data_IF_591443328172
#
_entry.id   IF_591443328172
#
_cell.length_a   1.000
_cell.length_b   1.000
_cell.length_c   1.000
_cell.angle_alpha   90.00
_cell.angle_beta   90.00
_cell.angle_gamma   90.00
#
_symmetry.space_group_name_H-M   'P 1'
#
loop_
_entity.id
_entity.type
_entity.pdbx_description
1 polymer ?
#
# COMPACT_ATOMS: atom_id res chain seq x y z
N UNK A 1 26.89 -31.65 -6.45
CA UNK A 1 25.83 -30.87 -7.37
C UNK A 1 24.41 -30.48 -7.14
N UNK A 2 25.07 -29.32 -6.51
CA UNK A 2 24.12 -28.42 -5.98
C UNK A 2 23.32 -27.95 -6.98
N UNK A 3 21.92 -27.84 -6.64
CA UNK A 3 20.83 -27.64 -7.08
C UNK A 3 20.05 -26.14 -6.84
N UNK A 4 20.57 -25.31 -7.86
CA UNK A 4 20.49 -23.80 -8.20
C UNK A 4 18.57 -23.52 -7.33
N UNK A 5 17.96 -23.78 -7.46
CA UNK A 5 17.02 -23.86 -7.07
C UNK A 5 16.64 -24.26 -5.68
N UNK A 6 17.27 -24.71 -4.84
CA UNK A 6 17.09 -24.99 -3.46
C UNK A 6 17.69 -23.60 -2.89
N UNK A 7 18.65 -23.25 -3.37
CA UNK A 7 19.35 -22.38 -2.54
C UNK A 7 18.51 -21.03 -2.84
N UNK A 8 17.97 -20.54 -3.48
CA UNK A 8 16.93 -19.51 -3.69
C UNK A 8 15.52 -19.25 -2.41
N UNK A 9 15.15 -20.98 -2.06
CA UNK A 9 13.60 -20.92 -1.70
C UNK A 9 13.81 -20.22 -0.33
N UNK A 10 14.46 -20.69 0.56
CA UNK A 10 14.40 -19.65 2.33
C UNK A 10 14.63 -18.17 1.91
N UNK A 11 15.16 -17.58 0.88
CA UNK A 11 15.56 -16.27 0.90
C UNK A 11 14.44 -15.49 0.02
N UNK A 12 13.92 -16.67 -0.80
CA UNK A 12 12.09 -15.81 -1.25
C UNK A 12 11.05 -16.04 -0.23
N UNK A 13 11.30 -17.24 0.89
CA UNK A 13 10.49 -17.35 1.77
C UNK A 13 10.65 -16.13 2.86
N UNK A 14 11.26 -16.02 3.07
CA UNK A 14 11.92 -14.97 4.17
C UNK A 14 11.33 -13.57 3.62
N UNK A 15 11.51 -13.24 2.30
CA UNK A 15 11.32 -11.65 1.77
C UNK A 15 9.63 -11.46 1.69
N UNK A 16 9.00 -12.88 1.76
CA UNK A 16 7.45 -13.11 1.84
C UNK A 16 7.12 -13.12 3.06
N UNK A 17 7.38 -13.22 4.11
CA UNK A 17 7.68 -12.85 5.46
C UNK A 17 7.34 -12.39 5.64
N UNK A 18 9.08 -10.97 5.46
CA UNK A 18 9.27 -9.97 5.80
C UNK A 18 7.95 -8.96 5.27
N UNK A 19 7.25 -9.10 4.07
CA UNK A 19 6.68 -8.11 3.55
C UNK A 19 4.98 -8.48 4.37
N UNK A 20 5.01 -9.27 4.72
CA UNK A 20 3.69 -10.30 5.21
C UNK A 20 4.14 -9.36 6.56
N UNK A 21 5.23 -9.19 7.58
CA UNK A 21 5.06 -9.12 8.86
C UNK A 21 5.02 -6.95 8.32
N UNK A 22 5.51 -6.57 7.70
CA UNK A 22 5.08 -5.16 6.93
C UNK A 22 3.70 -4.95 7.44
N UNK A 23 2.68 -6.22 6.65
CA UNK A 23 1.79 -5.47 6.05
C UNK A 23 0.77 -6.03 7.53
N UNK A 24 1.23 -7.02 8.47
CA UNK A 24 0.30 -7.13 9.39
C UNK A 24 0.47 -6.43 10.40
N UNK A 25 2.17 -5.51 10.89
CA UNK A 25 2.53 -4.14 11.34
C UNK A 25 1.34 -3.23 10.94
N UNK A 26 1.52 -2.70 9.84
CA UNK A 26 0.55 -2.07 9.79
C UNK A 26 -1.04 -1.96 9.61
N UNK A 27 -1.31 -3.37 9.70
CA UNK A 27 -3.14 -3.34 10.15
C UNK A 27 -3.10 -3.16 11.31
N UNK A 28 -1.93 -3.40 11.95
CA UNK A 28 -2.68 -3.81 13.28
C UNK A 28 -2.05 -2.44 14.47
N UNK A 29 -0.96 -1.61 14.00
CA UNK A 29 -0.39 -0.49 14.56
C UNK A 29 -1.48 0.48 14.58
N UNK A 30 -1.76 0.71 12.99
CA UNK A 30 -2.31 2.31 12.58
C UNK A 30 -3.84 2.20 13.30
N UNK A 31 -4.35 1.62 13.26
CA UNK A 31 -6.00 1.25 14.09
C UNK A 31 -5.49 1.49 15.40
N UNK A 32 -4.97 0.74 15.86
CA UNK A 32 -4.29 0.82 17.31
C UNK A 32 -4.08 1.85 18.10
N UNK A 33 -3.01 2.41 17.75
CA UNK A 33 -2.79 3.94 18.06
C UNK A 33 -3.98 4.84 17.37
N UNK A 34 -4.32 4.89 16.84
CA UNK A 34 -5.63 5.88 16.31
C UNK A 34 -6.86 5.89 17.92
N UNK A 35 -6.69 4.34 18.28
CA UNK A 35 -7.92 4.70 19.24
C UNK A 35 -7.22 5.08 20.46
N UNK A 36 -6.51 4.51 20.69
CA UNK A 36 -5.62 4.93 22.19
C UNK A 36 -5.53 6.82 22.00
N UNK A 37 -4.80 7.18 21.02
CA UNK A 37 -5.26 8.64 21.07
C UNK A 37 -6.75 9.14 21.11
N UNK A 38 -7.87 8.24 20.92
CA UNK A 38 -8.80 9.10 20.19
C UNK A 38 -9.49 8.38 21.82
N UNK A 39 -9.19 7.73 22.61
CA UNK A 39 -9.44 7.54 24.31
C UNK A 39 -8.76 8.83 24.89
N UNK A 40 -7.73 9.25 24.67
CA UNK A 40 -7.28 10.34 25.20
C UNK A 40 -7.35 11.99 24.61
N UNK A 41 -8.73 11.56 23.96
CA UNK A 41 -9.59 12.65 23.48
C UNK A 41 -8.52 13.63 22.79
N UNK A 42 -7.42 13.25 22.00
CA UNK A 42 -6.88 14.02 20.79
C UNK A 42 -7.37 14.05 19.73
N UNK A 43 -7.21 15.25 19.67
CA UNK A 43 -8.10 15.94 17.45
C UNK A 43 -7.32 14.84 16.79
N UNK A 44 -8.48 14.75 16.27
CA UNK A 44 -8.31 13.87 15.37
C UNK A 44 -6.90 14.08 13.81
N UNK A 45 -7.29 15.52 13.36
CA UNK A 45 -5.71 16.14 12.95
C UNK A 45 -4.46 14.95 13.14
N UNK A 46 -4.46 14.94 14.36
CA UNK A 46 -3.08 14.58 15.09
C UNK A 46 -2.86 12.99 14.81
N UNK A 47 -4.37 12.39 15.37
CA UNK A 47 -3.89 11.13 14.61
C UNK A 47 -3.99 10.66 13.53
N UNK A 48 -4.50 12.10 12.89
CA UNK A 48 -4.20 11.69 10.54
C UNK A 48 -2.37 12.00 10.82
N UNK A 49 -1.66 12.93 11.52
CA UNK A 49 -0.45 13.34 11.29
C UNK A 49 0.48 12.13 11.87
N UNK A 50 -0.20 11.25 12.61
CA UNK A 50 0.77 10.33 13.20
C UNK A 50 0.77 9.24 12.36
N UNK A 51 -0.76 8.70 11.83
CA UNK A 51 -0.78 7.74 10.53
C UNK A 51 0.00 8.11 9.52
N UNK A 52 0.59 8.94 9.35
CA UNK A 52 1.32 9.31 8.17
C UNK A 52 2.67 9.15 8.88
N UNK A 53 2.93 8.88 9.32
CA UNK A 53 4.50 8.86 10.13
C UNK A 53 5.47 7.64 9.15
N UNK A 54 4.33 6.62 9.53
CA UNK A 54 5.37 5.16 8.72
C UNK A 54 5.18 5.75 7.31
N UNK A 55 3.95 5.73 6.42
CA UNK A 55 3.98 5.99 5.00
C UNK A 55 5.31 7.08 4.47
N UNK A 56 5.59 8.36 5.36
CA UNK A 56 6.48 9.17 4.93
C UNK A 56 8.24 8.66 4.70
N UNK A 57 8.17 7.74 6.31
CA UNK A 57 9.16 6.90 6.32
C UNK A 57 9.26 5.87 5.10
N UNK A 58 8.40 5.49 4.73
CA UNK A 58 8.70 4.56 3.53
C UNK A 58 9.07 5.58 2.42
N UNK A 59 8.24 6.56 2.12
CA UNK A 59 8.78 7.61 0.84
C UNK A 59 10.29 8.03 1.01
N UNK A 60 10.85 8.59 2.25
CA UNK A 60 12.27 8.23 1.75
C UNK A 60 13.07 7.53 2.33
N UNK A 61 12.60 6.12 2.68
CA UNK A 61 13.40 5.08 2.61
C UNK A 61 13.73 4.28 0.99
N UNK A 62 12.33 4.79 0.12
CA UNK A 62 12.72 4.99 -1.59
C UNK A 62 13.35 6.05 -1.77
N UNK A 63 13.97 6.42 -1.82
CA UNK A 63 14.92 7.50 -2.20
C UNK A 63 16.17 6.90 -1.71
N UNK A 64 16.47 6.61 -0.27
CA UNK A 64 17.37 5.90 0.48
C UNK A 64 17.84 4.76 -0.26
N UNK A 65 17.18 3.95 -0.82
CA UNK A 65 17.08 2.23 -0.57
C UNK A 65 18.48 1.88 -2.22
N UNK A 66 18.23 2.94 -3.13
CA UNK A 66 19.42 2.67 -4.17
C UNK A 66 20.63 3.09 -3.72
N UNK A 67 20.88 4.34 -2.74
CA UNK A 67 22.22 4.39 -2.37
C UNK A 67 22.74 3.67 -1.74
N UNK A 68 21.72 3.18 -0.49
CA UNK A 68 22.40 2.51 0.65
C UNK A 68 22.79 0.69 -0.05
N UNK A 69 22.00 0.55 -1.10
CA UNK A 69 22.23 -1.19 -1.89
C UNK A 69 23.53 -0.91 -2.50
N UNK A 70 23.73 0.17 -2.81
CA UNK A 70 25.13 0.31 -3.42
C UNK A 70 26.27 0.26 -2.14
N UNK A 71 26.02 0.52 -1.05
CA UNK A 71 26.84 0.68 0.40
C UNK A 71 27.22 -0.21 1.03
N UNK A 72 25.63 -1.38 1.05
CA UNK A 72 25.61 -2.19 2.34
C UNK A 72 24.87 -3.32 0.89
N UNK A 73 25.69 -4.74 1.77
CA UNK A 73 25.04 -5.49 1.09
C UNK A 73 23.73 -5.65 1.74
N UNK A 74 22.96 -6.66 0.70
CA UNK A 74 21.33 -6.58 0.61
C UNK A 74 20.88 -7.38 2.37
N UNK A 75 21.98 -8.69 2.37
CA UNK A 75 21.23 -9.74 3.95
C UNK A 75 21.57 -8.45 5.09
N UNK A 76 22.51 -7.60 5.10
CA UNK A 76 22.71 -6.93 6.31
C UNK A 76 22.05 -5.93 6.49
N UNK A 77 21.13 -5.24 4.77
CA UNK A 77 20.45 -4.36 4.92
C UNK A 77 18.70 -4.62 5.44
N UNK A 78 18.64 -5.62 4.99
CA UNK A 78 17.25 -6.54 5.44
C UNK A 78 17.39 -6.54 6.69
N UNK A 79 18.29 -7.29 7.48
CA UNK A 79 18.12 -7.52 8.45
C UNK A 79 18.69 -6.71 9.43
N UNK A 80 18.96 -5.75 9.32
CA UNK A 80 19.50 -4.22 10.04
C UNK A 80 17.72 -3.93 9.67
N UNK A 81 16.81 -3.51 8.77
CA UNK A 81 15.11 -2.69 9.03
C UNK A 81 14.61 -3.97 8.88
N UNK A 82 14.60 -5.16 9.49
CA UNK A 82 13.75 -5.98 10.21
C UNK A 82 13.86 -5.92 11.63
N UNK A 83 15.43 -5.74 12.51
CA UNK A 83 15.35 -5.63 13.64
C UNK A 83 14.81 -3.79 13.81
N UNK A 84 15.21 -3.08 13.04
CA UNK A 84 14.72 -1.65 13.52
C UNK A 84 12.96 -1.48 13.51
N UNK A 85 12.25 -2.47 12.65
CA UNK A 85 11.48 -2.74 12.19
C UNK A 85 10.04 -3.24 13.45
N UNK A 86 11.08 -4.24 14.06
CA UNK A 86 10.21 -4.95 15.04
C UNK A 86 10.85 -4.10 16.83
N UNK A 87 11.80 -3.27 16.76
CA UNK A 87 12.26 -2.30 17.68
C UNK A 87 11.28 -1.29 17.54
N UNK A 88 11.11 -0.70 16.44
CA UNK A 88 10.13 0.27 16.26
C UNK A 88 8.98 0.19 16.77
N UNK A 89 8.47 -1.06 16.35
CA UNK A 89 6.43 -1.40 16.79
C UNK A 89 6.41 -1.64 18.12
N UNK A 90 7.42 -2.49 18.77
CA UNK A 90 7.30 -2.69 20.50
C UNK A 90 7.38 -1.60 21.17
N UNK A 91 8.41 -0.10 20.47
CA UNK A 91 8.30 1.39 21.11
C UNK A 91 6.93 1.74 20.78
N UNK A 92 6.47 1.79 19.50
CA UNK A 92 5.24 2.44 19.25
C UNK A 92 3.91 1.91 20.06
N UNK A 93 4.01 0.58 20.80
CA UNK A 93 3.37 -0.80 21.32
C UNK A 93 3.23 -0.13 22.59
N UNK A 94 4.52 0.44 23.51
CA UNK A 94 4.82 0.81 24.57
C UNK A 94 4.48 2.22 25.23
N UNK A 95 4.26 2.74 24.28
CA UNK A 95 3.65 4.01 24.44
C UNK A 95 3.03 4.81 24.44
N UNK A 96 1.47 5.76 24.95
CA UNK A 96 0.88 6.10 24.25
C UNK A 96 0.73 8.35 24.49
N UNK A 97 1.68 8.39 24.46
CA UNK A 97 2.70 9.86 24.41
C UNK A 97 2.43 10.00 22.83
N UNK A 98 2.00 10.70 22.60
CA UNK A 98 1.81 11.41 21.17
C UNK A 98 3.39 11.89 20.81
N UNK A 99 4.18 12.51 21.43
CA UNK A 99 5.50 13.16 21.20
C UNK A 99 6.16 11.95 21.00
N UNK A 100 6.53 11.07 21.92
CA UNK A 100 6.71 9.61 22.05
C UNK A 100 6.70 8.57 20.66
N UNK A 101 5.16 8.70 20.04
CA UNK A 101 5.29 8.13 19.08
C UNK A 101 5.85 8.91 17.66
N UNK A 102 6.47 9.94 17.81
CA UNK A 102 6.97 10.28 15.98
C UNK A 102 8.08 9.34 15.61
N UNK A 103 9.32 9.21 16.64
CA UNK A 103 10.22 9.14 16.19
C UNK A 103 9.93 7.30 15.65
N UNK A 104 9.72 6.44 16.51
CA UNK A 104 9.26 5.10 16.44
C UNK A 104 8.42 4.94 15.15
N UNK A 105 7.00 5.94 14.90
CA UNK A 105 6.32 5.60 13.91
C UNK A 105 7.38 6.21 11.91
N UNK A 106 8.03 7.11 12.03
CA UNK A 106 8.81 6.98 11.43
C UNK A 106 10.12 6.43 10.84
N UNK A 107 10.34 5.86 12.29
CA UNK A 107 11.66 4.34 11.99
C UNK A 107 10.83 3.32 11.30
N UNK A 108 9.88 3.15 11.55
CA UNK A 108 8.65 1.94 11.42
C UNK A 108 8.45 2.01 9.90
N UNK A 109 8.47 3.03 8.90
CA UNK A 109 8.37 3.35 7.86
C UNK A 109 9.39 3.06 6.80
N UNK A 110 10.58 4.03 7.81
CA UNK A 110 12.01 3.52 6.85
C UNK A 110 12.40 2.11 6.88
N UNK A 111 11.70 1.32 7.80
CA UNK A 111 12.22 -0.17 7.91
C UNK A 111 11.52 -0.91 6.94
N UNK A 112 10.20 -0.66 6.87
CA UNK A 112 9.05 -1.01 6.03
C UNK A 112 9.33 -0.94 4.66
N UNK A 113 9.53 0.33 4.19
CA UNK A 113 9.87 0.69 3.08
C UNK A 113 11.06 0.11 2.61
N UNK A 114 12.46 -0.11 3.20
CA UNK A 114 13.89 -1.05 2.71
C UNK A 114 13.25 -2.61 2.52
N UNK A 115 12.25 -3.20 3.42
CA UNK A 115 11.75 -4.45 3.08
C UNK A 115 11.36 -4.76 2.10
N UNK A 116 10.14 -3.79 1.39
CA UNK A 116 9.74 -3.59 0.30
C UNK A 116 10.25 -3.68 -0.71
N UNK A 117 11.01 -2.89 -0.91
CA UNK A 117 11.91 -2.20 -2.11
C UNK A 117 12.80 -3.53 -2.31
N UNK A 118 13.66 -3.84 -1.17
CA UNK A 118 14.42 -4.90 -1.57
C UNK A 118 13.39 -5.89 -1.99
N UNK A 119 12.67 -6.66 -1.30
CA UNK A 119 11.60 -8.06 -1.62
C UNK A 119 10.92 -7.39 -2.88
N UNK A 120 10.36 -6.72 -2.81
CA UNK A 120 9.87 -6.61 -4.37
C UNK A 120 10.75 -6.80 -5.48
N UNK A 121 12.22 -6.39 -5.76
CA UNK A 121 13.35 -6.27 -6.52
C UNK A 121 13.58 -7.91 -6.23
N UNK A 122 13.92 -8.46 -5.24
CA UNK A 122 14.06 -9.91 -5.16
C UNK A 122 13.26 -10.77 -5.83
N UNK A 123 12.39 -10.64 -5.41
CA UNK A 123 11.04 -11.47 -6.08
C UNK A 123 10.94 -10.89 -7.24
N UNK A 124 10.89 -9.54 -8.23
CA UNK A 124 10.75 -9.37 -9.13
C UNK A 124 12.21 -9.96 -10.42
N UNK A 125 13.74 -9.66 -9.85
CA UNK A 125 14.36 -9.75 -10.64
C UNK A 125 14.59 -11.08 -10.43
N UNK A 126 14.20 -12.23 -9.63
CA UNK A 126 15.06 -13.73 -9.19
C UNK A 126 13.97 -14.67 -10.15
N UNK A 127 12.77 -14.49 -10.62
CA UNK A 127 12.26 -15.45 -11.25
C UNK A 127 12.31 -15.31 -12.72
N UNK A 128 12.19 -16.58 -13.46
CA UNK A 128 11.88 -16.37 -14.90
C UNK A 128 10.74 -16.51 -15.39
N UNK A 129 10.15 -16.00 -16.64
CA UNK A 129 9.32 -16.40 -17.10
C UNK A 129 7.75 -16.34 -16.65
N UNK A 130 7.17 -17.17 -16.77
CA UNK A 130 5.91 -17.29 -15.81
C UNK A 130 5.77 -17.88 -14.17
N UNK A 131 6.83 -17.67 -13.62
CA UNK A 131 7.11 -18.25 -12.08
C UNK A 131 7.00 -16.82 -11.61
N UNK A 132 7.64 -15.88 -12.20
CA UNK A 132 7.43 -14.36 -11.77
C UNK A 132 6.01 -13.73 -11.45
N UNK A 133 5.15 -13.92 -12.35
CA UNK A 133 3.88 -13.79 -12.12
C UNK A 133 3.36 -14.23 -10.68
N UNK A 134 3.14 -15.37 -10.84
CA UNK A 134 2.63 -16.38 -9.53
C UNK A 134 3.50 -16.12 -7.75
N UNK A 135 5.15 -15.67 -8.12
CA UNK A 135 5.39 -15.04 -7.04
C UNK A 135 5.30 -14.21 -6.45
N UNK A 136 5.17 -12.86 -7.36
CA UNK A 136 4.20 -11.38 -7.45
C UNK A 136 3.20 -11.75 -6.55
N UNK A 137 2.36 -12.26 -6.80
CA UNK A 137 1.04 -12.36 -6.53
C UNK A 137 1.06 -13.56 -5.14
N UNK A 138 1.92 -14.00 -4.92
CA UNK A 138 1.74 -14.30 -3.64
C UNK A 138 2.44 -13.66 -2.51
N UNK A 139 3.34 -13.20 -2.95
CA UNK A 139 4.10 -11.72 -2.12
C UNK A 139 3.38 -10.41 -1.82
N UNK A 140 2.68 -10.37 -3.00
CA UNK A 140 1.50 -9.53 -2.63
C UNK A 140 0.16 -9.98 -1.92
N UNK A 141 -0.38 -11.14 -1.89
CA UNK A 141 -1.98 -11.29 -1.48
C UNK A 141 -1.23 -11.92 0.03
N UNK A 142 0.30 -12.38 0.69
CA UNK A 142 0.59 -12.54 1.46
C UNK A 142 0.67 -11.19 2.48
N UNK A 143 1.46 -10.14 2.02
CA UNK A 143 1.19 -8.96 2.54
C UNK A 143 -0.40 -8.46 2.98
N UNK A 144 -1.35 -8.57 2.06
CA UNK A 144 -2.56 -7.69 2.22
C UNK A 144 -3.67 -8.94 3.03
N UNK A 145 -3.07 -10.04 3.36
CA UNK A 145 -3.81 -11.15 4.30
C UNK A 145 -3.11 -11.19 5.69
N UNK A 146 -2.00 -10.61 5.75
CA UNK A 146 -1.21 -10.19 7.10
C UNK A 146 -2.05 -8.84 7.13
N UNK A 147 -2.16 -7.69 6.56
CA UNK A 147 -2.51 -6.30 7.02
C UNK A 147 -4.15 -6.58 7.55
N UNK A 148 -4.84 -7.47 6.80
CA UNK A 148 -6.22 -7.97 7.25
C UNK A 148 -6.02 -8.43 9.17
N UNK A 149 -5.24 -8.89 9.08
CA UNK A 149 -5.08 -9.90 10.68
C UNK A 149 -4.99 -8.83 11.49
N UNK A 150 -4.52 -7.28 11.23
CA UNK A 150 -4.13 -6.36 11.90
C UNK A 150 -5.62 -6.08 12.80
N UNK A 151 -6.16 -5.78 11.83
CA UNK A 151 -7.65 -5.06 12.60
C UNK A 151 -8.46 -6.00 13.29
N UNK A 152 -8.30 -7.09 12.62
CA UNK A 152 -9.27 -8.47 12.58
C UNK A 152 -8.82 -8.85 14.81
N UNK A 153 -7.43 -8.84 14.75
CA UNK A 153 -7.24 -8.90 16.08
C UNK A 153 -7.27 -7.72 17.16
N UNK A 154 -7.50 -6.78 16.56
CA UNK A 154 -8.03 -5.93 17.75
C UNK A 154 -9.53 -5.58 18.03
N UNK A 155 -10.50 -6.32 17.05
CA UNK A 155 -11.80 -6.46 17.23
C UNK A 155 -11.85 -7.20 18.35
N UNK A 156 -11.40 -8.80 18.16
CA UNK A 156 -11.43 -9.49 19.28
C UNK A 156 -11.16 -9.23 20.84
N UNK A 157 -10.29 -8.03 20.65
CA UNK A 157 -9.97 -7.55 22.10
C UNK A 157 -8.78 -7.29 22.64
N UNK A 158 -8.17 -6.96 23.71
CA UNK A 158 -6.77 -6.30 24.01
C UNK A 158 -6.01 -8.06 24.55
N UNK A 159 -6.76 -9.06 25.21
CA UNK A 159 -5.87 -10.31 25.41
C UNK A 159 -5.09 -10.61 24.41
N UNK A 160 -5.18 -10.08 23.20
CA UNK A 160 -4.20 -10.86 22.23
C UNK A 160 -2.73 -9.64 21.83
N UNK A 161 -2.93 -9.15 22.76
CA UNK A 161 -1.56 -7.46 22.19
C UNK A 161 -0.56 -8.13 22.74
N UNK A 162 -0.40 -8.82 23.53
CA UNK A 162 1.08 -9.53 23.88
C UNK A 162 1.14 -11.26 22.98
N UNK A 163 0.48 -11.19 22.35
CA UNK A 163 0.70 -12.55 21.60
C UNK A 163 0.78 -11.57 20.48
N UNK A 164 0.49 -10.85 19.66
CA UNK A 164 0.73 -10.03 18.74
C UNK A 164 2.20 -9.70 18.61
N UNK A 165 3.02 -8.79 19.51
CA UNK A 165 4.31 -8.78 19.97
C UNK A 165 4.85 -9.86 19.45
N UNK A 166 4.85 -10.75 20.48
CA UNK A 166 5.48 -12.13 20.57
C UNK A 166 5.81 -12.49 19.16
N UNK A 167 4.72 -12.65 18.14
CA UNK A 167 4.58 -13.11 17.24
C UNK A 167 4.99 -12.04 16.50
N UNK A 168 5.23 -10.92 16.23
CA UNK A 168 6.16 -10.19 15.63
C UNK A 168 7.83 -10.67 16.28
N UNK A 169 7.85 -10.46 17.02
CA UNK A 169 9.48 -11.05 17.13
C UNK A 169 9.85 -12.37 16.99
N UNK A 170 8.92 -13.49 16.68
CA UNK A 170 8.80 -14.72 16.58
C UNK A 170 9.08 -15.01 15.09
N UNK A 171 8.24 -14.04 14.28
CA UNK A 171 8.59 -13.98 12.60
C UNK A 171 9.57 -12.86 11.89
N UNK A 172 10.21 -12.41 12.87
CA UNK A 172 11.36 -11.77 12.60
C UNK A 172 12.83 -12.52 13.09
N UNK A 173 12.72 -13.13 14.26
CA UNK A 173 13.65 -14.05 14.48
C UNK A 173 13.78 -15.58 13.24
N UNK A 174 12.98 -15.68 12.96
CA UNK A 174 12.62 -16.96 11.64
C UNK A 174 12.92 -15.85 10.30
N UNK A 175 12.52 -15.00 9.86
CA UNK A 175 13.41 -14.25 8.88
C UNK A 175 14.62 -14.00 8.88
N UNK A 176 15.45 -13.48 9.93
CA UNK A 176 16.77 -13.35 10.43
C UNK A 176 17.42 -14.81 10.49
N UNK A 177 16.94 -15.50 10.39
CA UNK A 177 17.66 -17.34 10.43
C UNK A 177 17.55 -17.60 8.62
N UNK A 178 16.31 -16.88 8.23
CA UNK A 178 16.42 -17.83 6.53
C UNK A 178 17.32 -16.72 5.40
N UNK A 179 17.47 -15.28 6.45
CA UNK A 179 18.26 -14.86 5.34
C UNK A 179 19.63 -14.93 6.20
N UNK A 180 20.49 -16.05 6.78
CA UNK A 180 21.48 -15.92 6.42
C UNK A 180 21.87 -16.94 5.24
N UNK A 181 21.08 -17.72 4.63
CA UNK A 181 20.87 -18.48 3.26
C UNK A 181 20.78 -17.67 2.35
N UNK A 182 21.12 -16.11 2.42
CA UNK A 182 21.25 -15.16 1.45
C UNK A 182 22.56 -15.38 0.92
N UNK A 183 22.88 -15.61 -0.51
CA UNK A 183 23.99 -15.27 -1.20
C UNK A 183 24.95 -14.17 -0.66
N UNK A 184 26.32 -14.03 -0.42
CA UNK A 184 26.74 -12.94 -0.27
C UNK A 184 27.34 -12.46 -1.61
N UNK A 185 27.40 -10.85 -0.70
CA UNK A 185 28.22 -10.21 -2.38
C UNK A 185 26.67 -9.90 -2.95
N UNK A 186 25.53 -10.22 -2.51
CA UNK A 186 24.19 -9.64 -3.62
C UNK A 186 24.03 -7.96 -3.69
N UNK A 187 24.90 -7.72 -4.93
CA UNK A 187 24.48 -5.93 -4.86
C UNK A 187 23.06 -5.93 -6.22
N UNK A 188 22.54 -5.10 -5.60
CA UNK A 188 21.46 -4.87 -6.80
C UNK A 188 22.09 -4.12 -7.64
N UNK A 189 22.09 -4.76 -9.10
CA UNK A 189 22.55 -3.42 -10.32
C UNK A 189 21.25 -2.42 -10.38
N UNK A 190 21.40 -1.53 -10.38
CA UNK A 190 20.25 -0.71 -10.63
C UNK A 190 20.45 0.06 -11.88
N UNK A 191 19.66 -0.93 -12.98
CA UNK A 191 19.92 -0.33 -14.53
C UNK A 191 20.31 0.99 -14.28
N UNK A 192 20.46 1.60 -15.79
CA UNK A 192 20.51 3.17 -16.42
C UNK A 192 19.15 3.43 -16.25
N UNK A 193 19.91 5.23 -16.42
CA UNK A 193 18.85 6.00 -15.65
C UNK A 193 17.75 6.08 -17.15
N UNK A 194 16.39 5.52 -16.71
CA UNK A 194 15.76 5.86 -18.10
C UNK A 194 15.20 7.17 -17.76
N UNK A 195 14.74 7.84 -19.41
CA UNK A 195 14.53 9.62 -19.16
C UNK A 195 12.88 9.79 -18.93
N UNK A 196 12.57 10.59 -18.12
CA UNK A 196 11.53 11.25 -16.85
C UNK A 196 10.57 11.34 -17.83
N UNK A 197 11.07 12.01 -18.89
CA UNK A 197 9.80 12.84 -20.03
C UNK A 197 9.20 12.09 -20.98
N UNK A 198 9.76 11.10 -21.29
CA UNK A 198 9.06 10.31 -21.93
C UNK A 198 7.81 9.29 -21.13
N UNK A 199 7.34 9.32 -19.68
CA UNK A 199 6.71 9.05 -19.13
C UNK A 199 5.59 10.15 -18.36
N UNK A 200 5.69 11.55 -18.81
CA UNK A 200 5.27 12.02 -18.26
C UNK A 200 3.86 12.09 -18.36
N UNK A 201 3.39 12.11 -19.84
CA UNK A 201 1.80 12.18 -20.10
C UNK A 201 1.05 11.26 -19.83
N UNK A 202 2.00 9.85 -19.36
CA UNK A 202 0.60 9.09 -18.78
C UNK A 202 0.65 8.89 -17.48
N UNK A 203 1.66 9.40 -16.49
CA UNK A 203 1.48 9.49 -15.33
C UNK A 203 0.52 9.66 -14.55
N UNK A 204 -0.86 10.87 -14.85
CA UNK A 204 -1.70 11.26 -14.28
C UNK A 204 -2.79 9.96 -14.70
N UNK A 205 -2.96 9.37 -15.25
CA UNK A 205 -3.59 8.85 -15.62
C UNK A 205 -3.43 7.30 -14.72
N UNK A 206 -2.28 6.85 -15.05
CA UNK A 206 -2.01 5.79 -13.94
C UNK A 206 -1.69 5.69 -12.60
N UNK A 207 -1.02 6.73 -12.44
CA UNK A 207 -0.48 7.41 -10.91
C UNK A 207 -1.78 7.69 -10.11
N UNK A 208 -2.59 8.30 -10.29
CA UNK A 208 -4.20 8.71 -9.83
C UNK A 208 -4.75 7.80 -9.79
N UNK A 209 -5.36 6.48 -9.63
CA UNK A 209 -5.85 5.25 -9.13
C UNK A 209 -4.57 4.76 -7.95
N UNK A 210 -3.13 5.05 -7.80
CA UNK A 210 -2.45 4.07 -6.91
C UNK A 210 -2.39 5.37 -5.46
N UNK A 211 -2.53 6.90 -6.13
CA UNK A 211 -2.21 7.52 -5.05
C UNK A 211 -4.57 7.72 -4.36
N UNK A 212 -5.00 7.51 -5.06
CA UNK A 212 -6.71 7.53 -4.87
C UNK A 212 -6.90 6.50 -3.65
N UNK A 213 -5.92 5.43 -4.12
CA UNK A 213 -6.14 3.97 -3.31
C UNK A 213 -5.59 4.21 -2.39
N UNK A 214 -4.11 4.51 -2.13
CA UNK A 214 -3.56 4.42 -0.96
C UNK A 214 -3.70 5.80 0.11
N UNK A 215 -4.36 6.72 -0.54
CA UNK A 215 -5.07 7.93 -0.15
C UNK A 215 -6.44 7.36 0.92
N UNK A 216 -7.12 6.98 0.58
CA UNK A 216 -8.47 5.37 0.60
C UNK A 216 -7.81 4.63 2.18
N UNK A 217 -7.10 4.16 1.25
CA UNK A 217 -6.12 2.67 2.61
C UNK A 217 -5.71 3.67 3.59
N UNK A 218 -4.93 4.30 3.81
CA UNK A 218 -4.47 5.15 5.24
C UNK A 218 -5.60 5.26 6.05
N UNK A 219 -6.45 6.48 5.10
CA UNK A 219 -7.34 6.79 5.90
C UNK A 219 -8.54 5.96 6.06
N UNK A 220 -8.56 5.25 6.05
CA UNK A 220 -9.65 3.93 6.58
C UNK A 220 -9.03 3.50 8.04
N UNK A 221 -7.43 2.42 7.57
CA UNK A 221 -6.92 2.13 8.79
C UNK A 221 -6.74 3.18 10.11
N UNK A 222 -6.96 4.34 9.73
CA UNK A 222 -6.46 5.66 10.38
C UNK A 222 -7.68 5.85 11.21
N UNK A 223 -8.76 6.39 10.60
CA UNK A 223 -10.00 7.57 11.04
C UNK A 223 -11.25 6.54 10.90
N UNK A 224 -11.46 5.56 10.12
CA UNK A 224 -12.34 4.73 9.68
C UNK A 224 -13.11 4.38 11.35
N UNK A 225 -12.41 3.98 12.05
CA UNK A 225 -12.54 3.33 13.53
C UNK A 225 -13.02 4.47 14.13
N UNK A 226 -12.79 5.19 14.50
CA UNK A 226 -13.07 6.63 15.11
C UNK A 226 -14.55 7.01 14.75
N UNK A 227 -14.51 7.21 13.17
CA UNK A 227 -15.71 7.24 12.27
C UNK A 227 -17.09 6.01 12.81
N UNK A 228 -16.63 5.07 13.04
CA UNK A 228 -17.41 4.24 13.02
C UNK A 228 -18.42 3.93 14.96
N UNK A 229 -17.50 4.75 16.21
CA UNK A 229 -17.31 4.66 17.94
C UNK A 229 -18.15 6.07 17.22
N UNK A 230 -17.87 7.28 16.43
CA UNK A 230 -18.81 8.75 16.66
C UNK A 230 -20.48 8.51 16.22
N UNK A 231 -20.51 7.36 15.04
CA UNK A 231 -21.63 7.34 15.06
C UNK A 231 -22.51 5.90 15.86
N UNK A 232 -22.09 5.69 16.78
CA UNK A 232 -22.17 5.02 18.11
C UNK A 232 -21.86 3.29 18.15
N UNK A 233 -20.97 2.95 17.15
CA UNK A 233 -20.28 1.16 17.10
C UNK A 233 -19.79 1.21 18.20
N UNK A 234 -19.54 -0.02 18.23
CA UNK A 234 -18.37 -0.13 19.94
C UNK A 234 -17.50 -0.22 19.64
N UNK A 235 -16.45 -0.26 19.76
CA UNK A 235 -14.92 -0.17 19.31
C UNK A 235 -14.73 -1.42 18.61
N UNK A 236 -15.01 -2.76 19.29
CA UNK A 236 -14.87 -3.80 18.15
C UNK A 236 -15.51 -3.98 17.15
N UNK A 237 -16.78 -3.61 17.08
CA UNK A 237 -17.20 -3.38 15.48
C UNK A 237 -16.89 -2.49 14.82
N UNK A 238 -16.24 -0.97 15.30
CA UNK A 238 -16.15 -0.02 14.46
C UNK A 238 -14.25 -0.68 13.36
N UNK A 239 -13.43 -1.18 14.64
CA UNK A 239 -12.30 -1.96 13.51
C UNK A 239 -12.87 -2.98 12.91
N UNK A 240 -13.78 -4.01 12.96
CA UNK A 240 -14.54 -4.86 12.46
C UNK A 240 -14.64 -4.26 10.93
N UNK A 241 -15.30 -2.62 10.93
CA UNK A 241 -15.41 -2.63 9.43
C UNK A 241 -13.90 -2.07 8.63
N UNK A 242 -13.08 -1.98 9.17
CA UNK A 242 -11.69 -1.98 8.22
C UNK A 242 -11.71 -3.72 7.71
N UNK A 243 -11.65 -4.31 8.94
CA UNK A 243 -11.46 -5.65 8.16
C UNK A 243 -12.56 -5.88 7.30
N UNK A 244 -13.78 -5.95 7.67
CA UNK A 244 -14.34 -6.07 6.23
C UNK A 244 -14.03 -5.21 4.94
N UNK A 245 -13.69 -4.11 4.91
CA UNK A 245 -12.90 -3.20 3.87
C UNK A 245 -11.89 -4.28 3.37
N UNK A 246 -11.16 -4.12 3.77
CA UNK A 246 -9.62 -4.86 3.55
C UNK A 246 -10.04 -6.56 2.71
N UNK A 247 -11.04 -6.72 3.17
CA UNK A 247 -11.48 -8.36 3.29
C UNK A 247 -12.14 -8.47 1.36
N UNK A 248 -12.66 -7.10 1.02
CA UNK A 248 -13.26 -6.42 0.12
C UNK A 248 -12.47 -6.96 -1.00
N UNK A 249 -11.17 -5.50 -0.94
CA UNK A 249 -10.20 -5.35 -1.34
C UNK A 249 -9.55 -7.16 -2.10
N UNK A 250 -8.86 -7.74 -0.75
CA UNK A 250 -8.43 -9.03 -1.45
C UNK A 250 -9.02 -10.27 -2.13
N UNK A 251 -10.66 -10.46 -1.87
CA UNK A 251 -10.86 -11.07 -2.47
C UNK A 251 -11.69 -10.81 -3.96
N UNK A 252 -11.59 -9.49 -4.16
CA UNK A 252 -12.41 -8.69 -5.22
C UNK A 252 -11.04 -8.46 -6.72
N UNK A 253 -10.03 -8.49 -6.36
CA UNK A 253 -8.86 -7.99 -7.16
C UNK A 253 -8.79 -8.78 -8.26
N UNK A 254 -8.65 -9.95 -7.91
CA UNK A 254 -8.91 -11.59 -8.69
C UNK A 254 -10.02 -11.30 -9.67
N UNK A 255 -11.19 -11.35 -9.47
CA UNK A 255 -12.44 -11.59 -10.15
C UNK A 255 -12.55 -10.17 -11.22
N UNK A 256 -12.07 -8.87 -10.68
CA UNK A 256 -12.49 -7.35 -11.30
C UNK A 256 -11.04 -7.76 -12.47
N UNK A 257 -10.16 -8.07 -12.22
CA UNK A 257 -9.07 -8.26 -13.07
C UNK A 257 -9.25 -9.28 -14.18
N UNK A 258 -10.10 -10.12 -14.06
CA UNK A 258 -10.34 -10.98 -14.74
C UNK A 258 -11.81 -10.43 -15.76
N UNK A 259 -12.48 -9.16 -14.79
CA UNK A 259 -13.74 -8.40 -15.96
C UNK A 259 -12.93 -7.56 -16.93
N UNK A 260 -11.79 -7.24 -15.82
CA UNK A 260 -11.47 -5.75 -16.96
C UNK A 260 -10.65 -6.40 -18.21
N UNK A 261 -10.49 -7.84 -17.93
CA UNK A 261 -9.55 -8.55 -19.66
C UNK A 261 -11.17 -8.27 -20.56
N UNK A 262 -11.80 -8.74 -20.07
CA UNK A 262 -13.26 -9.20 -20.91
C UNK A 262 -13.72 -8.02 -21.14
N UNK A 263 -14.05 -7.19 -20.64
CA UNK A 263 -15.04 -5.74 -20.82
C UNK A 263 -14.33 -4.45 -21.44
N UNK A 264 -12.84 -4.60 -20.82
CA UNK A 264 -11.89 -3.78 -21.12
C UNK A 264 -12.05 -2.55 -19.85
N UNK A 265 -10.23 -2.84 -19.52
CA UNK A 265 -10.13 -2.04 -18.08
C UNK A 265 -9.98 -1.04 -17.88
N UNK A 266 -10.43 0.19 -18.98
CA UNK A 266 -10.95 1.48 -18.31
C UNK A 266 -12.26 1.57 -18.08
N UNK A 267 -13.33 0.39 -18.97
CA UNK A 267 -14.28 0.41 -18.47
C UNK A 267 -14.49 0.10 -17.11
N UNK A 268 -14.33 -0.84 -16.58
CA UNK A 268 -14.07 -1.42 -15.17
C UNK A 268 -13.62 -0.48 -14.41
N UNK A 269 -12.58 -0.33 -14.41
CA UNK A 269 -11.72 1.06 -13.79
C UNK A 269 -12.81 2.28 -12.97
N UNK A 270 -13.41 2.88 -14.11
CA UNK A 270 -14.03 3.81 -14.04
C UNK A 270 -15.38 3.22 -13.29
N UNK A 271 -16.13 1.98 -13.95
CA UNK A 271 -16.98 1.51 -12.85
C UNK A 271 -17.10 1.34 -11.32
N UNK A 272 -15.84 0.91 -11.10
CA UNK A 272 -14.83 0.40 -10.21
C UNK A 272 -14.83 2.28 -9.10
N UNK A 273 -14.57 3.43 -9.92
CA UNK A 273 -14.41 4.60 -9.50
C UNK A 273 -15.60 5.39 -8.82
N UNK A 274 -16.73 4.76 -9.89
CA UNK A 274 -18.29 5.25 -9.10
C UNK A 274 -19.10 4.51 -8.12
N UNK A 275 -18.80 2.80 -7.88
CA UNK A 275 -18.66 2.32 -7.41
C UNK A 275 -18.63 2.89 -5.95
N UNK A 276 -17.50 2.74 -5.59
CA UNK A 276 -16.39 3.96 -4.86
C UNK A 276 -17.19 4.91 -4.18
N UNK A 277 -17.06 5.54 -5.01
CA UNK A 277 -18.17 6.78 -4.71
C UNK A 277 -19.30 7.28 -4.11
N UNK A 278 -19.90 5.72 -4.75
CA UNK A 278 -21.88 5.59 -4.20
C UNK A 278 -21.20 4.67 -3.12
N UNK A 279 -20.39 4.00 -2.54
CA UNK A 279 -20.68 3.33 -1.37
C UNK A 279 -20.38 4.05 -0.43
N UNK A 280 -19.33 5.04 -0.23
CA UNK A 280 -18.51 5.86 0.57
C UNK A 280 -20.09 7.14 0.88
N UNK A 281 -20.80 7.39 -0.16
CA UNK A 281 -22.18 8.37 0.26
C UNK A 281 -23.25 7.20 0.70
N UNK A 282 -23.28 6.14 0.51
CA UNK A 282 -24.05 4.96 1.09
C UNK A 282 -24.00 4.93 2.27
N UNK A 283 -22.33 4.61 3.29
CA UNK A 283 -22.33 4.03 4.22
C UNK A 283 -22.63 4.96 4.96
N UNK A 284 -23.02 6.09 5.66
CA UNK A 284 -23.58 6.71 6.39
C UNK A 284 -25.06 6.36 6.28
N UNK A 285 -25.79 5.89 5.62
CA UNK A 285 -27.25 5.68 5.44
C UNK A 285 -27.50 3.97 6.07
N UNK A 286 -26.39 3.91 6.21
CA UNK A 286 -26.63 2.06 6.26
C UNK A 286 -26.08 1.61 7.85
N UNK A 287 -25.58 2.15 8.49
CA UNK A 287 -25.45 2.60 9.92
C UNK A 287 -26.08 1.81 10.57
N UNK A 288 -27.91 1.79 10.41
CA UNK A 288 -28.94 1.56 11.00
C UNK A 288 -29.00 0.22 10.99
N UNK A 289 -28.47 -1.00 10.17
CA UNK A 289 -28.07 -2.34 9.97
C UNK A 289 -26.97 -2.54 10.03
N UNK A 290 -26.67 -3.52 11.00
CA UNK A 290 -25.16 -4.44 10.40
C UNK A 290 -24.66 -5.25 8.82
N UNK A 291 -25.68 -6.06 8.45
CA UNK A 291 -25.99 -6.54 7.74
C UNK A 291 -25.50 -5.91 5.99
N UNK A 292 -26.26 -4.52 6.09
CA UNK A 292 -25.90 -3.07 5.16
C UNK A 292 -24.76 -2.90 5.46
N UNK A 293 -23.80 -2.54 6.36
CA UNK A 293 -22.88 -1.97 6.68
C UNK A 293 -21.82 -2.63 6.39
N UNK A 294 -21.86 -4.24 6.09
CA UNK A 294 -20.86 -4.75 6.19
C UNK A 294 -21.01 -4.85 4.84
N UNK A 295 -22.42 -5.35 3.99
CA UNK A 295 -22.35 -5.47 2.16
C UNK A 295 -21.52 -4.07 1.97
N UNK A 296 -21.74 -3.06 2.67
CA UNK A 296 -21.49 -1.60 1.81
C UNK A 296 -19.66 -1.83 1.89
N UNK A 297 -19.44 -1.68 2.92
CA UNK A 297 -18.03 -1.71 3.21
C UNK A 297 -17.07 -2.93 2.77
N UNK A 298 -17.44 -4.65 1.91
CA UNK A 298 -16.93 -5.56 1.56
C UNK A 298 -17.09 -4.78 -0.10
N UNK A 299 -17.88 -4.39 -0.14
CA UNK A 299 -18.14 -3.68 -1.88
C UNK A 299 -17.48 -2.33 -2.15
N UNK A 300 -17.37 -1.24 -1.09
CA UNK A 300 -16.19 -0.42 -0.55
C UNK A 300 -14.76 -0.65 -1.54
N UNK A 301 -14.72 -1.77 -0.60
CA UNK A 301 -12.91 -2.38 -0.40
C UNK A 301 -13.07 -3.28 -1.48
N UNK A 302 -13.85 -3.99 -2.30
CA UNK A 302 -13.59 -4.30 -3.42
C UNK A 302 -13.75 -3.15 -4.83
N UNK A 303 -14.27 -2.37 -4.60
CA UNK A 303 -14.56 -0.80 -5.44
C UNK A 303 -12.63 -0.23 -5.62
N UNK A 304 -12.33 0.10 -4.14
CA UNK A 304 -11.02 0.43 -4.35
C UNK A 304 -9.97 -0.15 -4.55
N UNK A 305 -10.00 -1.08 -4.43
CA UNK A 305 -8.53 -2.21 -4.25
C UNK A 305 -8.49 -2.13 -6.39
N UNK A 306 -9.94 -2.10 -6.89
CA UNK A 306 -9.46 -2.29 -8.37
C UNK A 306 -8.42 -0.94 -8.70
N UNK A 307 -9.02 -0.21 -7.86
CA UNK A 307 -8.33 1.61 -8.40
C UNK A 307 -7.34 1.38 -8.41
N UNK A 308 -6.14 0.61 -7.52
CA UNK A 308 -4.90 0.11 -7.08
C UNK A 308 -4.64 -0.36 -8.90
N UNK A 309 -5.20 -1.91 -8.61
CA UNK A 309 -4.75 -3.46 -9.17
C UNK A 309 -4.79 -3.10 -10.68
N UNK A 310 -5.79 -2.37 -11.15
CA UNK A 310 -6.50 -1.92 -12.41
C UNK A 310 -5.07 -0.92 -13.02
N UNK A 311 -4.60 0.04 -12.23
CA UNK A 311 -3.63 0.80 -12.39
C UNK A 311 -2.14 0.22 -13.23
N UNK A 312 -2.41 -0.97 -12.12
CA UNK A 312 -0.70 -1.62 -12.24
C UNK A 312 -0.68 -2.75 -13.59
N UNK A 313 -2.43 -2.84 -13.81
CA UNK A 313 -2.56 -3.87 -14.79
C UNK A 313 -2.65 -3.00 -16.06
N UNK A 314 -2.75 -2.18 -16.03
CA UNK A 314 -2.59 -1.06 -17.17
C UNK A 314 -1.25 -0.75 -17.55
N UNK A 315 -0.61 -0.43 -16.61
CA UNK A 315 1.03 0.20 -16.92
C UNK A 315 1.55 -1.44 -17.49
N UNK A 316 1.26 -2.29 -16.77
CA UNK A 316 2.06 -3.74 -17.52
C UNK A 316 1.32 -4.13 -19.18
N UNK A 317 0.18 -4.06 -19.39
CA UNK A 317 0.07 -3.82 -20.73
C UNK A 317 0.68 -2.59 -21.57
N UNK A 318 0.70 -1.49 -21.33
CA UNK A 318 1.47 -0.60 -21.74
C UNK A 318 2.95 -0.74 -21.99
N UNK A 319 3.43 -0.96 -21.09
CA UNK A 319 5.11 -0.39 -20.76
C UNK A 319 5.29 -1.81 -20.72
N UNK A 320 6.64 -2.24 -21.26
CA UNK A 320 7.85 -3.26 -20.73
C UNK A 320 9.68 -2.27 -20.98
N UNK A 321 9.43 -3.55 -19.91
CA UNK A 321 11.24 -3.69 -19.54
C UNK A 321 11.46 -2.18 -18.49
N UNK A 322 12.84 -1.40 -19.36
CA UNK A 322 12.82 -0.50 -18.13
C UNK A 322 11.94 0.84 -17.80
N UNK A 323 11.14 1.21 -19.11
CA UNK A 323 10.15 1.66 -18.59
C UNK A 323 8.78 1.39 -17.69
N UNK A 324 8.65 -0.02 -17.67
CA UNK A 324 7.72 -0.93 -16.68
C UNK A 324 8.51 -0.58 -15.49
N UNK A 325 9.56 -0.73 -15.00
CA UNK A 325 10.24 -0.84 -13.90
C UNK A 325 10.37 0.73 -13.16
N UNK A 326 10.16 1.73 -14.16
CA UNK A 326 10.69 3.35 -13.90
C UNK A 326 9.04 3.28 -13.51
N UNK A 327 8.04 3.23 -13.62
CA UNK A 327 6.32 3.73 -13.73
C UNK A 327 6.28 2.79 -12.40
N UNK A 328 6.93 1.43 -11.77
CA UNK A 328 6.29 0.91 -10.77
C UNK A 328 6.88 1.31 -9.41
N UNK A 329 8.31 2.08 -9.50
CA UNK A 329 8.86 3.17 -8.98
C UNK A 329 8.17 4.34 -8.53
N UNK A 330 7.78 4.70 -9.15
CA UNK A 330 6.50 5.89 -9.36
C UNK A 330 5.72 5.94 -8.50
N UNK A 331 5.30 4.29 -8.97
CA UNK A 331 3.78 3.99 -8.23
C UNK A 331 4.36 4.04 -6.31
N UNK A 332 5.50 3.28 -6.24
CA UNK A 332 5.41 3.66 -4.83
C UNK A 332 5.66 4.62 -4.13
N UNK A 333 6.30 5.58 -5.19
CA UNK A 333 5.98 7.12 -4.79
C UNK A 333 4.52 7.99 -4.41
N UNK A 334 3.63 7.93 -5.58
CA UNK A 334 2.65 7.79 -5.18
C UNK A 334 1.96 7.20 -4.59
N UNK A 335 2.29 6.11 -3.84
CA UNK A 335 1.51 5.13 -3.09
C UNK A 335 1.91 6.33 -1.66
N UNK A 336 3.26 6.25 -1.95
CA UNK A 336 3.66 6.87 -0.15
C UNK A 336 2.92 8.13 -0.08
N UNK A 337 2.51 9.32 -0.82
CA UNK A 337 1.97 9.97 -1.20
C UNK A 337 0.77 10.28 -1.11
N UNK A 338 0.10 9.44 -1.26
CA UNK A 338 -1.21 9.30 -1.01
C UNK A 338 -1.44 9.01 0.33
N UNK A 339 -0.73 7.95 0.85
CA UNK A 339 -0.62 7.25 2.42
C UNK A 339 -0.49 8.23 3.00
N UNK A 340 0.26 9.61 2.78
CA UNK A 340 0.57 10.19 3.61
C UNK A 340 -0.88 11.50 3.79
N UNK A 341 -0.80 11.85 2.46
CA UNK A 341 -1.78 13.26 2.55
C UNK A 341 -3.33 12.67 2.49
N UNK A 342 -4.00 11.48 2.53
CA UNK A 342 -5.08 10.85 3.22
C UNK A 342 -5.42 10.93 4.58
N UNK A 343 -4.60 10.26 5.70
CA UNK A 343 -4.90 10.59 7.27
C UNK A 343 -4.49 11.90 7.62
N UNK A 344 -3.94 12.79 6.74
CA UNK A 344 -3.79 13.96 7.41
C UNK A 344 -4.54 15.23 6.59
N UNK A 345 -5.37 14.95 5.40
CA UNK A 345 -6.30 15.63 4.91
C UNK A 345 -7.70 15.70 5.36
N UNK A 346 -7.63 14.00 5.94
CA UNK A 346 -9.21 13.61 6.47
C UNK A 346 -9.12 14.09 8.02
N UNK A 347 -8.11 14.24 8.43
CA UNK A 347 -8.19 14.59 9.90
C UNK A 347 -8.60 16.02 9.98
N UNK A 348 -7.68 17.04 9.03
CA UNK A 348 -7.93 17.66 9.03
C UNK A 348 -9.65 18.57 8.64
N UNK A 349 -9.95 17.95 7.56
CA UNK A 349 -11.62 18.32 7.64
C UNK A 349 -12.54 17.61 8.95
N UNK A 350 -12.13 16.54 9.57
CA UNK A 350 -12.80 15.83 10.65
C UNK A 350 -12.68 17.04 11.30
N UNK A 351 -11.72 17.75 11.61
CA UNK A 351 -11.55 18.55 12.65
C UNK A 351 -12.66 20.61 12.68
N UNK A 352 -12.64 20.88 11.15
CA UNK A 352 -13.69 21.46 10.73
C UNK A 352 -15.19 20.87 10.50
N UNK A 353 -15.16 19.80 9.63
CA UNK A 353 -17.35 19.14 9.52
C UNK A 353 -17.19 18.42 10.72
N UNK A 354 -16.80 17.76 11.59
CA UNK A 354 -16.82 16.47 11.76
C UNK A 354 -16.56 15.05 11.26
N UNK A 355 -16.97 13.84 11.91
CA UNK A 355 -16.18 12.71 11.59
C UNK A 355 -17.24 12.76 10.30
N UNK A 356 -17.91 13.17 9.77
CA UNK A 356 -18.34 13.37 8.29
C UNK A 356 -17.51 13.15 7.17
N UNK A 357 -16.41 14.38 7.68
CA UNK A 357 -15.34 14.87 6.74
C UNK A 357 -14.42 13.75 6.58
N UNK A 358 -14.09 12.87 6.80
CA UNK A 358 -13.91 11.23 6.64
C UNK A 358 -14.07 10.90 5.00
N UNK A 359 -15.81 10.68 5.10
CA UNK A 359 -16.62 10.15 4.10
C UNK A 359 -16.07 11.47 2.58
N UNK A 360 -16.20 12.78 2.93
CA UNK A 360 -16.04 13.90 1.69
C UNK A 360 -15.02 13.92 1.89
N UNK A 361 -13.85 13.58 2.16
CA UNK A 361 -12.49 13.37 1.17
C UNK A 361 -12.18 12.48 0.78
N UNK A 362 -12.57 11.24 1.44
CA UNK A 362 -12.63 9.98 0.58
C UNK A 362 -13.69 9.75 -1.02
N UNK A 363 -14.91 10.62 -0.77
CA UNK A 363 -15.48 10.89 -1.88
C UNK A 363 -15.22 11.98 -3.07
N UNK A 364 -14.12 12.92 -2.44
CA UNK A 364 -13.69 13.99 -2.94
C UNK A 364 -12.33 13.24 -3.96
N UNK A 365 -11.53 12.31 -3.29
CA UNK A 365 -10.36 11.57 -3.84
C UNK A 365 -10.34 10.84 -5.39
N UNK A 366 -12.42 10.05 -5.37
CA UNK A 366 -12.77 9.34 -6.04
C UNK A 366 -13.02 10.35 -7.15
N UNK A 367 -13.82 11.14 -6.77
CA UNK A 367 -14.27 12.27 -7.93
C UNK A 367 -13.32 13.22 -8.61
N UNK A 368 -11.78 13.21 -8.22
CA UNK A 368 -10.90 13.58 -8.58
C UNK A 368 -10.36 12.59 -9.62
N UNK A 369 -10.25 11.02 -9.08
CA UNK A 369 -9.63 10.17 -10.18
C UNK A 369 -10.30 10.30 -11.17
N UNK A 370 -12.38 9.99 -10.99
CA UNK A 370 -12.80 10.45 -12.36
C UNK A 370 -12.75 11.36 -13.16
N UNK A 371 -12.46 12.58 -12.82
CA UNK A 371 -12.37 13.65 -13.27
C UNK A 371 -10.60 13.40 -14.23
N UNK A 372 -9.81 13.22 -13.18
CA UNK A 372 -8.33 12.92 -14.12
C UNK A 372 -8.52 11.73 -15.06
N UNK A 373 -9.52 11.01 -15.35
CA UNK A 373 -9.22 9.78 -15.99
C UNK A 373 -10.35 10.05 -17.36
N UNK A 374 -11.74 11.32 -17.38
CA UNK A 374 -12.08 11.50 -18.07
C UNK A 374 -11.45 12.86 -19.07
N UNK A 375 -10.56 13.46 -18.55
CA UNK A 375 -10.06 14.92 -19.14
C UNK A 375 -8.65 14.59 -19.63
N UNK A 376 -8.36 13.40 -18.67
CA UNK A 376 -6.56 12.80 -19.63
C UNK A 376 -7.15 12.74 -21.46
N UNK A 377 -6.12 12.38 -22.37
CA UNK A 377 -6.71 11.93 -23.60
C UNK A 377 -6.27 10.19 -23.18
N UNK A 378 -6.76 9.65 -24.28
CA UNK A 378 -6.87 8.29 -23.89
C UNK A 378 -5.29 7.46 -24.36
N UNK A 379 -5.10 6.35 -23.50
CA UNK A 379 -3.93 5.75 -23.69
C UNK A 379 -3.13 5.88 -25.23
N UNK A 380 -4.21 5.10 -26.45
CA UNK A 380 -4.13 4.82 -27.56
C UNK A 380 -3.99 6.16 -27.98
N UNK A 381 -4.22 7.18 -27.92
CA UNK A 381 -3.85 8.84 -28.04
C UNK A 381 -2.70 8.78 -27.80
N UNK A 382 -2.37 8.57 -26.36
CA UNK A 382 -1.02 9.16 -26.26
C UNK A 382 0.09 8.38 -26.91
N UNK A 383 -0.36 7.03 -26.69
CA UNK A 383 1.20 6.19 -27.80
C UNK A 383 1.36 6.56 -28.82
N UNK A 384 0.28 7.03 -29.37
CA UNK A 384 0.48 7.25 -31.03
C UNK A 384 1.04 8.44 -30.84
N UNK A 385 0.77 8.96 -29.99
CA UNK A 385 1.67 10.97 -29.94
C UNK A 385 3.30 10.44 -29.66
N UNK A 386 3.61 9.91 -28.94
CA UNK A 386 4.86 9.39 -28.71
C UNK A 386 5.51 8.44 -30.08
N UNK A 387 4.89 8.01 -30.50
CA UNK A 387 5.34 7.38 -31.43
C UNK A 387 5.78 7.68 -32.62
N UNK A 388 4.92 8.88 -32.70
CA UNK A 388 5.20 10.08 -33.70
C UNK A 388 6.25 11.01 -33.16
N UNK A 389 6.11 11.11 -31.86
CA UNK A 389 7.79 12.11 -31.81
C UNK A 389 8.80 11.16 -31.69
N UNK A 390 9.35 9.94 -31.43
CA UNK A 390 10.43 9.09 -31.75
C UNK A 390 10.76 8.92 -33.10
N UNK A 391 9.48 8.57 -33.84
CA UNK A 391 9.76 8.70 -35.11
C UNK A 391 10.63 10.25 -35.68
N UNK A 392 9.86 11.42 -35.22
CA UNK A 392 10.72 12.43 -35.58
C UNK A 392 11.48 12.81 -35.43
N UNK A 393 12.46 12.70 -33.49
CA UNK A 393 13.61 12.77 -33.17
C UNK A 393 14.87 11.49 -34.05
N UNK A 394 14.12 10.28 -34.59
CA UNK A 394 14.51 9.60 -35.44
C UNK A 394 15.38 10.04 -36.61
N UNK A 395 13.89 10.74 -37.54
CA UNK A 395 14.51 11.33 -38.71
C UNK A 395 15.21 12.34 -38.43
N UNK A 396 15.03 13.42 -37.39
CA UNK A 396 16.09 14.69 -37.89
C UNK A 396 17.39 14.24 -37.00
N UNK A 397 17.78 13.38 -36.33
CA UNK A 397 19.16 12.61 -36.00
C UNK A 397 19.76 12.27 -37.38
N UNK A 398 19.29 11.80 -38.13
CA UNK A 398 19.54 10.71 -39.25
C UNK A 398 19.79 12.20 -40.46
N UNK A 399 19.76 13.34 -40.20
CA UNK A 399 20.08 14.34 -40.86
C UNK A 399 20.85 14.88 -40.92
#
# INVERSE_FOLDING_TARGET
MFNPDQNRLAPTLAMIMAASLVGFITGYTVPLISLELAQQQIAPLYVGLLAALPPAGMMISSFLSPALCRRVEMGVLLSGSLILLALATIASCMTTDMTLLLLPGLLTGLASGVIIVLGESWITGGAAGSQRATLTGIYASAFTGCQLAGPLLISVGPAWQASALMAIVAVTAVCLLMLRHLPTGTRESLGERASWRSLGAFLPVLASGVFCFAFFDASILALLPLYGMDKGLNEGMAVLLVTVVLTGDAMFQTPLGWLADRVGIRRVHLSCAVVFSLSLLALPLMLGSRIQLMAICLLLGAAAGALYTLSLVRAGKTFNGQKLIMINALFGFFWSAGSVAGPVVSGMLIGITGYDGLIVTLVASGVLFLLIQCLCKNEKTLLASEQEEEMDEATESAR
#
